data_IF_877316379117
#
_entry.id   IF_877316379117
#
_cell.length_a   1.000
_cell.length_b   1.000
_cell.length_c   1.000
_cell.angle_alpha   90.00
_cell.angle_beta   90.00
_cell.angle_gamma   90.00
#
_symmetry.space_group_name_H-M   'P 1'
#
loop_
_entity.id
_entity.type
_entity.pdbx_description
1 polymer ?
#
# COMPACT_ATOMS: atom_id res chain seq x y z
N UNK A 1 2.66 19.53 10.42
CA UNK A 1 1.74 19.36 9.29
C UNK A 1 1.60 17.75 8.89
N UNK A 2 0.06 17.94 8.30
CA UNK A 2 -0.70 16.93 8.61
C UNK A 2 -0.44 15.67 7.32
N UNK A 3 -0.20 15.03 7.29
CA UNK A 3 -0.62 14.19 5.92
C UNK A 3 -2.25 13.43 6.36
N UNK A 4 -2.64 13.26 4.93
CA UNK A 4 -4.26 12.40 4.54
C UNK A 4 -4.42 11.36 4.14
N UNK A 5 -4.61 9.97 4.44
CA UNK A 5 -4.33 8.91 4.10
C UNK A 5 -6.10 8.34 3.83
N UNK A 6 -6.34 8.38 2.56
CA UNK A 6 -7.42 7.34 2.17
C UNK A 6 -7.51 6.56 1.31
N UNK A 7 -7.97 5.17 2.06
CA UNK A 7 -8.11 3.64 1.36
C UNK A 7 -9.43 3.71 0.18
N UNK A 8 -8.76 3.30 -1.00
CA UNK A 8 -9.52 3.43 -2.45
C UNK A 8 -9.51 1.75 -2.28
N UNK A 9 -8.73 0.85 -2.19
CA UNK A 9 -8.92 -0.71 -2.36
C UNK A 9 -8.01 -1.07 -1.17
N UNK A 10 -8.19 -2.00 -0.60
CA UNK A 10 -7.86 -2.77 0.61
C UNK A 10 -7.72 -4.30 0.76
N UNK A 11 -8.66 -4.66 -0.19
CA UNK A 11 -8.10 -6.10 -0.49
C UNK A 11 -6.58 -6.70 -1.56
N UNK A 12 -6.71 -7.91 -0.86
CA UNK A 12 -5.54 -8.23 -1.49
C UNK A 12 -5.52 -9.27 -2.33
N UNK A 13 -4.30 -9.92 -3.48
CA UNK A 13 -4.46 -10.80 -4.72
C UNK A 13 -5.10 -10.85 -5.48
N UNK A 14 -6.37 -10.89 -5.75
CA UNK A 14 -7.43 -10.25 -6.42
C UNK A 14 -9.08 -9.54 -5.93
N UNK A 15 -9.54 -8.82 -6.44
CA UNK A 15 -10.78 -7.97 -6.27
C UNK A 15 -11.88 -9.14 -5.97
N UNK A 16 -12.27 -8.87 -4.50
CA UNK A 16 -13.67 -9.89 -4.15
C UNK A 16 -14.67 -8.67 -4.19
N UNK A 17 -15.60 -8.14 -4.77
CA UNK A 17 -16.60 -7.81 -4.76
C UNK A 17 -18.11 -8.48 -4.58
N UNK A 18 -18.78 -8.20 -3.61
CA UNK A 18 -20.34 -8.86 -3.16
C UNK A 18 -20.43 -8.57 -1.89
N UNK A 19 -21.67 -8.76 -1.42
CA UNK A 19 -22.78 -8.25 -0.30
C UNK A 19 -21.43 -8.80 1.28
N UNK A 20 -20.58 -9.85 0.86
CA UNK A 20 -20.10 -10.28 1.83
C UNK A 20 -18.43 -9.36 2.56
N UNK A 21 -18.35 -8.64 1.10
CA UNK A 21 -17.27 -7.51 1.32
C UNK A 21 -17.31 -6.43 1.15
N UNK A 22 -18.59 -5.64 1.09
CA UNK A 22 -18.99 -4.70 0.93
C UNK A 22 -18.90 -3.03 2.15
N UNK A 23 -18.52 -3.90 3.45
CA UNK A 23 -18.01 -2.98 4.19
C UNK A 23 -16.81 -2.23 4.29
N UNK A 24 -15.86 -3.46 4.20
CA UNK A 24 -14.44 -2.99 4.47
C UNK A 24 -13.90 -2.98 2.49
N UNK A 25 -14.61 -3.52 1.55
CA UNK A 25 -14.16 -2.93 0.02
C UNK A 25 -13.48 -4.68 -0.46
N UNK A 26 -13.92 -4.51 -1.74
CA UNK A 26 -13.37 -5.50 -2.41
C UNK A 26 -12.40 -5.06 -3.83
N UNK A 27 -11.93 -3.80 -4.16
CA UNK A 27 -10.72 -3.18 -4.50
C UNK A 27 -9.20 -4.11 -4.15
N UNK A 28 -8.59 -3.88 -5.06
CA UNK A 28 -7.31 -4.15 -4.74
C UNK A 28 -6.37 -3.25 -4.44
N UNK A 29 -5.12 -3.02 -3.69
CA UNK A 29 -4.24 -2.11 -3.38
C UNK A 29 -4.57 -0.67 -4.26
N UNK A 30 -4.98 0.51 -3.44
CA UNK A 30 -4.97 1.65 -4.08
C UNK A 30 -4.59 2.76 -2.53
N UNK A 31 -3.74 3.54 -2.07
CA UNK A 31 -4.13 4.43 -1.25
C UNK A 31 -3.55 5.53 -1.51
N UNK A 32 -4.36 7.13 -1.16
CA UNK A 32 -4.65 8.10 -1.61
C UNK A 32 -3.40 9.00 -0.40
N UNK A 33 -2.27 8.98 -0.66
CA UNK A 33 -1.89 10.27 0.52
C UNK A 33 -1.57 11.66 -0.11
N UNK A 34 -1.83 12.67 0.79
CA UNK A 34 -2.41 13.92 0.62
C UNK A 34 -1.28 14.52 1.66
N UNK A 35 0.30 15.18 1.75
CA UNK A 35 1.02 15.85 1.91
C UNK A 35 0.42 17.39 2.93
N UNK A 36 0.95 17.99 3.71
CA UNK A 36 0.06 19.39 4.08
C UNK A 36 0.37 20.76 3.00
N UNK A 37 1.46 20.43 2.16
CA UNK A 37 1.40 21.26 1.50
C UNK A 37 0.45 20.76 -0.03
N UNK A 38 -0.36 19.90 0.02
CA UNK A 38 -1.04 19.36 -1.15
C UNK A 38 -0.31 18.32 -2.16
N UNK A 39 0.46 18.07 -1.76
CA UNK A 39 1.22 16.78 -3.16
C UNK A 39 0.59 15.93 -2.98
N UNK A 40 0.08 14.91 -3.76
CA UNK A 40 -0.75 13.93 -3.83
C UNK A 40 0.55 12.67 -4.05
N UNK A 41 0.19 11.60 -3.71
CA UNK A 41 1.21 10.07 -3.82
C UNK A 41 0.02 9.23 -3.38
N UNK A 42 0.56 8.17 -4.72
CA UNK A 42 -0.84 6.91 -4.80
C UNK A 42 0.17 5.76 -4.39
N UNK A 43 0.12 5.35 -3.61
CA UNK A 43 0.47 4.25 -3.10
C UNK A 43 -0.23 2.36 -3.53
N UNK A 44 0.43 1.95 -4.27
CA UNK A 44 0.11 1.51 -5.27
C UNK A 44 -1.42 1.64 -6.47
N UNK A 45 -1.59 0.81 -7.07
CA UNK A 45 -1.90 0.85 -8.22
C UNK A 45 -3.67 -0.37 -8.86
N UNK A 46 -3.76 -1.05 -7.84
CA UNK A 46 -4.60 -2.12 -7.69
C UNK A 46 -6.56 -1.53 -8.56
N UNK A 47 -7.20 -2.27 -8.58
CA UNK A 47 -8.48 -1.58 -9.20
C UNK A 47 -8.61 -0.59 -8.17
N UNK A 48 -8.94 -0.49 -6.95
CA UNK A 48 -9.30 1.00 -5.95
C UNK A 48 -8.79 2.03 -7.08
N UNK A 49 -7.45 2.17 -7.59
CA UNK A 49 -7.47 3.76 -8.27
C UNK A 49 -7.86 4.18 -9.47
N UNK A 50 -9.07 3.08 -10.08
CA UNK A 50 -9.83 3.41 -10.82
C UNK A 50 -10.84 4.40 -10.05
N UNK A 51 -11.78 4.37 -9.03
CA UNK A 51 -12.61 5.39 -8.16
C UNK A 51 -11.74 6.00 -7.84
N UNK A 52 -10.64 6.12 -7.71
CA UNK A 52 -9.69 7.34 -7.45
C UNK A 52 -9.20 8.37 -8.05
N UNK A 53 -8.99 7.34 -9.56
CA UNK A 53 -9.03 8.64 -10.82
C UNK A 53 -10.31 9.38 -10.85
N UNK A 54 -11.69 9.00 -10.60
CA UNK A 54 -13.00 9.99 -11.12
C UNK A 54 -12.99 11.02 -9.57
N UNK A 55 -12.69 10.58 -8.86
CA UNK A 55 -12.39 11.54 -7.52
C UNK A 55 -11.40 12.60 -8.12
N UNK A 56 -10.46 12.28 -8.31
CA UNK A 56 -9.24 13.24 -8.67
C UNK A 56 -9.67 13.99 -9.74
N UNK A 57 -10.53 13.86 -10.90
CA UNK A 57 -11.05 14.54 -11.88
C UNK A 57 -11.90 15.68 -11.69
N UNK A 58 -12.62 14.82 -10.83
CA UNK A 58 -14.04 15.66 -9.98
C UNK A 58 -13.17 16.95 -9.27
N UNK A 59 -12.18 16.66 -8.64
CA UNK A 59 -12.04 17.46 -7.69
C UNK A 59 -10.66 18.65 -7.94
N UNK A 60 -10.50 18.12 -9.02
CA UNK A 60 -9.55 19.24 -10.15
C UNK A 60 -10.02 20.19 -10.62
N UNK A 61 -11.56 19.70 -11.23
CA UNK A 61 -12.60 20.40 -11.53
C UNK A 61 -11.45 21.27 -12.95
N UNK A 62 -11.14 20.65 -13.90
CA UNK A 62 -10.29 20.83 -15.04
C UNK A 62 -8.85 21.27 -14.68
N UNK A 63 -8.33 21.72 -13.69
CA UNK A 63 -6.86 21.82 -13.39
C UNK A 63 -5.79 20.71 -13.30
N UNK A 64 -5.01 20.48 -13.71
CA UNK A 64 -3.73 19.91 -13.75
C UNK A 64 -3.49 19.17 -12.85
N UNK A 65 -3.57 17.70 -12.35
CA UNK A 65 -3.46 16.70 -11.54
C UNK A 65 -1.91 16.46 -11.77
N UNK A 66 -1.01 16.77 -10.86
CA UNK A 66 0.34 16.07 -10.97
C UNK A 66 0.20 15.18 -9.42
N UNK A 67 0.76 14.17 -9.67
CA UNK A 67 1.00 12.63 -8.77
C UNK A 67 2.43 11.86 -8.88
N UNK A 68 3.31 11.53 -7.59
CA UNK A 68 3.84 10.20 -7.52
C UNK A 68 3.05 9.13 -7.42
N UNK A 69 2.91 8.41 -8.71
CA UNK A 69 2.61 6.77 -7.69
C UNK A 69 3.71 6.12 -7.37
N UNK A 70 3.94 5.81 -6.31
CA UNK A 70 4.95 4.56 -5.26
C UNK A 70 4.05 3.06 -5.82
N UNK A 71 4.74 2.03 -6.38
CA UNK A 71 4.87 0.73 -6.43
C UNK A 71 5.33 -0.09 -5.84
N UNK A 72 5.00 -0.34 -4.81
CA UNK A 72 5.72 -1.33 -3.85
C UNK A 72 6.30 -2.87 -4.45
N UNK A 73 5.69 -3.26 -5.98
CA UNK A 73 6.06 -4.43 -6.67
C UNK A 73 4.99 -4.25 -7.79
N UNK A 74 5.64 -5.58 -8.54
CA UNK A 74 4.75 -5.16 -9.85
C UNK A 74 3.37 -6.96 -10.46
N UNK A 75 3.24 -7.48 -9.15
CA UNK A 75 2.02 -8.00 -8.56
C UNK A 75 1.06 -7.30 -9.05
N UNK A 76 0.34 -8.48 -9.85
CA UNK A 76 -0.87 -7.64 -10.48
C UNK A 76 -2.17 -7.14 -9.99
N UNK A 77 -2.96 -7.68 -8.36
CA UNK A 77 -3.36 -6.57 -8.26
C UNK A 77 -2.61 -5.35 -7.73
N UNK A 78 -1.52 -5.24 -7.79
CA UNK A 78 -0.72 -4.13 -7.10
C UNK A 78 -0.84 -2.94 -8.44
N UNK A 79 -1.23 -3.36 -9.83
CA UNK A 79 -0.62 -2.50 -10.68
C UNK A 79 -2.49 -2.57 -12.18
N UNK A 80 -3.09 -3.79 -11.49
CA UNK A 80 -4.13 -3.95 -12.49
C UNK A 80 -4.80 -3.21 -13.12
N UNK A 81 -5.19 -1.60 -11.70
CA UNK A 81 -5.90 -0.71 -12.31
C UNK A 81 -5.73 0.27 -13.02
N UNK A 82 -4.64 0.27 -13.62
CA UNK A 82 -3.85 1.37 -14.10
C UNK A 82 -4.33 1.62 -15.94
N UNK A 83 -5.32 0.33 -16.68
CA UNK A 83 -5.61 0.58 -17.33
C UNK A 83 -6.35 1.08 -17.68
N UNK A 84 -7.51 1.70 -16.52
CA UNK A 84 -8.92 2.03 -16.28
C UNK A 84 -8.94 3.22 -15.42
N UNK A 85 -7.55 3.81 -15.44
CA UNK A 85 -6.81 5.26 -14.52
C UNK A 85 -7.22 6.56 -15.38
N UNK A 86 -8.78 6.68 -15.50
CA UNK A 86 -9.12 7.81 -16.47
C UNK A 86 -8.01 9.23 -16.83
N UNK A 87 -7.05 9.60 -15.49
CA UNK A 87 -6.63 10.61 -15.35
C UNK A 87 -5.22 10.72 -16.95
N UNK A 88 -4.76 9.31 -16.90
CA UNK A 88 -3.78 9.08 -17.75
C UNK A 88 -4.58 9.32 -18.97
N UNK A 89 -5.55 8.77 -19.43
CA UNK A 89 -6.11 9.28 -20.77
C UNK A 89 -6.52 10.97 -21.04
N UNK A 90 -6.25 11.58 -20.15
CA UNK A 90 -6.67 13.17 -20.40
C UNK A 90 -5.36 13.90 -20.41
N UNK A 91 -5.03 15.09 -21.26
CA UNK A 91 -3.96 15.42 -21.52
C UNK A 91 -3.90 16.72 -20.69
N UNK A 92 -2.55 17.12 -20.22
CA UNK A 92 -2.47 18.22 -19.14
C UNK A 92 -2.46 17.49 -17.90
N UNK A 93 -2.63 16.57 -17.61
CA UNK A 93 -2.05 15.70 -16.32
C UNK A 93 -0.09 15.02 -16.38
N UNK A 94 0.01 14.87 -15.07
CA UNK A 94 1.61 14.38 -15.41
C UNK A 94 1.40 13.19 -14.00
N UNK A 95 2.34 12.01 -14.18
CA UNK A 95 2.11 11.36 -13.00
C UNK A 95 3.56 10.62 -13.03
N UNK A 96 3.93 10.44 -12.16
CA UNK A 96 5.59 9.95 -12.26
C UNK A 96 5.44 8.22 -11.41
N UNK A 97 5.54 7.02 -12.13
CA UNK A 97 5.90 5.82 -11.54
C UNK A 97 7.49 6.25 -10.76
N UNK A 98 7.15 5.03 -9.29
CA UNK A 98 8.11 5.22 -8.93
C UNK A 98 8.06 4.00 -7.92
N UNK A 99 9.52 3.13 -7.82
CA UNK A 99 10.17 2.49 -7.46
C UNK A 99 11.25 1.92 -6.62
N UNK A 100 11.76 1.40 -5.90
CA UNK A 100 13.30 1.11 -5.67
C UNK A 100 13.81 0.51 -7.20
N UNK A 101 15.01 0.92 -7.21
CA UNK A 101 15.88 0.70 -8.62
C UNK A 101 15.92 -0.48 -8.98
N UNK A 102 16.23 -1.55 -8.29
CA UNK A 102 15.94 -3.14 -8.70
C UNK A 102 15.07 -3.05 -8.90
N UNK A 103 13.50 -2.97 -8.79
CA UNK A 103 12.52 -3.53 -9.26
C UNK A 103 11.59 -2.47 -10.14
N UNK A 104 12.05 -1.44 -10.41
CA UNK A 104 11.19 -0.28 -11.78
C UNK A 104 11.44 -0.96 -12.73
N UNK A 105 12.16 -1.54 -13.40
CA UNK A 105 12.21 -1.86 -14.63
C UNK A 105 11.08 -3.47 -15.30
N UNK A 106 11.07 -3.82 -14.00
CA UNK A 106 9.72 -4.74 -13.95
C UNK A 106 8.36 -4.01 -13.79
N UNK A 107 8.56 -3.01 -13.24
CA UNK A 107 7.44 -2.53 -12.98
C UNK A 107 6.87 -1.59 -14.34
N UNK A 108 7.99 -1.06 -15.24
CA UNK A 108 7.18 -0.19 -16.05
C UNK A 108 6.72 -1.26 -17.07
N UNK A 109 8.09 -2.92 -17.33
CA UNK A 109 7.74 -3.77 -17.92
C UNK A 109 6.39 -4.60 -18.15
N UNK A 110 6.07 -4.68 -16.79
CA UNK A 110 4.38 -5.45 -16.26
C UNK A 110 3.38 -4.51 -16.53
N UNK A 111 4.09 -2.54 -16.09
CA UNK A 111 2.60 -1.68 -16.84
C UNK A 111 2.52 -1.65 -18.28
N UNK A 112 3.30 -1.97 -18.99
CA UNK A 112 3.25 -2.07 -20.68
C UNK A 112 2.67 -3.28 -21.02
N UNK A 113 3.19 -4.54 -20.66
CA UNK A 113 2.38 -6.22 -21.11
C UNK A 113 1.41 -6.13 -21.00
N UNK A 114 0.39 -5.86 -19.77
CA UNK A 114 -1.01 -5.81 -19.38
C UNK A 114 -1.66 -4.57 -20.29
N UNK A 115 -1.46 -3.81 -21.01
CA UNK A 115 -1.40 -3.02 -22.43
C UNK A 115 -1.35 -3.81 -23.64
N UNK A 116 -1.15 -4.53 -23.88
CA UNK A 116 -0.81 -5.22 -24.85
C UNK A 116 -2.40 -5.75 -26.06
N UNK A 117 -2.36 -5.56 -27.06
CA UNK A 117 -3.43 -5.96 -27.90
C UNK A 117 -3.88 -7.22 -27.65
N UNK A 118 -3.19 -7.96 -27.49
CA UNK A 118 -4.20 -9.48 -26.92
C UNK A 118 -4.65 -9.52 -25.48
N UNK A 119 -4.59 -8.55 -24.86
CA UNK A 119 -5.61 -8.16 -23.52
C UNK A 119 -6.18 -7.28 -23.11
N UNK A 120 -5.62 -5.94 -23.66
CA UNK A 120 -6.41 -4.53 -23.70
C UNK A 120 -6.68 -3.99 -24.60
N UNK A 121 -7.77 -3.55 -25.54
CA UNK A 121 -7.59 -2.30 -26.65
C UNK A 121 -6.81 -1.31 -27.24
N UNK A 122 -6.34 -1.00 -26.16
CA UNK A 122 -5.12 0.50 -26.29
C UNK A 122 -3.77 0.04 -25.64
N UNK A 123 -3.27 0.64 -26.23
CA UNK A 123 -1.39 0.10 -25.46
C UNK A 123 -1.36 1.60 -24.66
N UNK A 124 -0.57 1.31 -23.81
CA UNK A 124 0.11 1.80 -22.94
C UNK A 124 0.69 3.24 -23.63
N UNK A 125 1.38 3.52 -24.83
CA UNK A 125 1.81 4.81 -25.84
C UNK A 125 -0.32 5.74 -26.14
N UNK A 126 -1.09 5.31 -25.91
CA UNK A 126 -2.51 5.36 -25.99
C UNK A 126 -2.60 6.87 -24.95
N UNK A 127 -2.07 6.92 -23.87
CA UNK A 127 -1.86 7.80 -22.60
C UNK A 127 -1.72 8.92 -22.96
N UNK A 128 -2.29 10.33 -22.52
CA UNK A 128 -2.18 11.75 -23.08
C UNK A 128 -1.63 12.58 -21.77
N UNK A 129 -1.89 11.81 -20.83
CA UNK A 129 -0.60 12.30 -20.04
C UNK A 129 0.71 12.53 -19.76
N UNK A 130 1.54 12.72 -19.29
CA UNK A 130 2.97 13.11 -19.26
C UNK A 130 2.88 11.98 -18.21
N UNK A 131 3.65 10.85 -18.82
CA UNK A 131 3.95 9.67 -17.89
C UNK A 131 5.55 9.39 -17.75
N UNK A 132 6.22 9.34 -16.45
CA UNK A 132 7.21 9.27 -16.42
C UNK A 132 8.26 7.82 -15.27
N UNK A 133 9.27 7.33 -15.52
CA UNK A 133 9.45 6.07 -14.62
C UNK A 133 10.90 6.65 -13.54
N UNK A 134 10.69 6.78 -12.82
CA UNK A 134 11.65 7.30 -11.84
C UNK A 134 11.99 6.50 -10.71
N UNK A 135 13.36 5.77 -10.41
CA UNK A 135 14.07 5.02 -9.04
C UNK A 135 13.72 6.04 -8.25
N UNK A 136 13.76 4.99 -7.24
CA UNK A 136 13.72 6.28 -5.99
C UNK A 136 15.66 6.08 -5.25
N UNK A 137 15.64 6.85 -4.98
CA UNK A 137 16.84 7.11 -3.89
C UNK A 137 16.75 6.26 -2.63
N UNK A 138 17.54 6.03 -1.92
CA UNK A 138 17.48 5.84 -0.34
C UNK A 138 16.87 6.66 0.11
N UNK A 139 16.46 7.89 0.18
CA UNK A 139 15.69 9.10 0.76
C UNK A 139 15.53 9.62 -0.37
N UNK A 140 14.32 10.01 -0.68
CA UNK A 140 13.50 11.58 -1.28
C UNK A 140 13.48 12.52 -0.61
N UNK A 141 13.53 13.84 -1.46
CA UNK A 141 12.76 14.68 -0.38
C UNK A 141 11.73 14.88 -1.80
N UNK A 142 10.20 15.62 -1.46
CA UNK A 142 9.33 16.14 -2.33
C UNK A 142 8.79 17.25 -1.60
N UNK A 143 7.45 17.44 -1.91
CA UNK A 143 6.87 19.01 -1.51
C UNK A 143 6.25 18.68 -0.51
N UNK A 144 6.91 19.02 0.78
CA UNK A 144 6.13 19.03 2.09
C UNK A 144 6.45 17.36 2.53
N UNK A 145 7.33 16.94 1.88
CA UNK A 145 7.43 15.24 2.34
C UNK A 145 9.18 14.93 2.53
N UNK A 146 9.18 13.67 3.08
CA UNK A 146 10.58 13.05 2.69
C UNK A 146 10.10 11.09 3.18
N UNK A 147 11.10 10.83 1.87
CA UNK A 147 10.54 9.14 1.99
C UNK A 147 11.66 8.49 1.58
N UNK A 148 11.83 7.18 2.89
CA UNK A 148 12.24 6.61 2.88
C UNK A 148 12.12 5.04 2.53
N UNK A 149 13.03 4.09 1.56
CA UNK A 149 12.28 2.85 1.58
C UNK A 149 12.84 1.68 1.76
N UNK A 150 12.62 0.22 2.37
CA UNK A 150 13.40 -0.63 2.85
C UNK A 150 12.26 -1.93 1.86
N UNK A 151 13.43 -3.01 1.73
CA UNK A 151 13.29 -4.25 0.90
C UNK A 151 12.47 -4.81 2.11
N UNK A 152 11.24 -5.82 1.51
CA UNK A 152 10.32 -6.53 2.31
C UNK A 152 10.57 -8.02 1.97
N UNK A 153 9.89 -9.08 2.83
CA UNK A 153 10.04 -10.39 2.30
C UNK A 153 9.11 -10.84 2.09
N UNK A 154 8.95 -10.75 0.17
CA UNK A 154 7.87 -11.00 -0.58
C UNK A 154 8.28 -12.03 -1.97
N UNK A 155 7.98 -13.19 -2.41
CA UNK A 155 8.13 -13.49 -3.75
C UNK A 155 8.15 -12.78 -4.83
N UNK A 156 10.06 -12.42 -5.37
CA UNK A 156 10.07 -11.33 -6.64
C UNK A 156 10.29 -10.30 -5.66
N UNK A 157 10.31 -10.12 -4.18
CA UNK A 157 10.76 -8.65 -3.95
C UNK A 157 9.42 -7.64 -3.93
N UNK A 158 9.56 -6.97 -2.54
CA UNK A 158 8.97 -5.47 -2.45
C UNK A 158 9.23 -5.46 -1.97
N UNK A 159 8.90 -3.25 -1.61
CA UNK A 159 9.40 -2.27 -0.96
C UNK A 159 7.72 -1.35 0.03
N UNK A 160 8.77 -1.55 1.13
CA UNK A 160 8.17 -0.47 2.22
C UNK A 160 8.39 0.66 2.28
N UNK A 161 7.35 1.77 1.99
CA UNK A 161 7.59 2.50 2.20
C UNK A 161 7.15 3.82 3.46
N UNK A 162 8.58 4.62 4.14
CA UNK A 162 8.31 5.51 5.00
C UNK A 162 7.81 6.91 5.06
N UNK A 163 7.04 7.24 5.04
CA UNK A 163 6.78 8.80 4.46
C UNK A 163 6.45 9.67 5.89
N UNK A 164 7.40 10.97 5.84
CA UNK A 164 7.18 12.12 6.87
C UNK A 164 7.10 13.11 6.04
N UNK A 165 6.86 14.32 7.16
CA UNK A 165 6.47 15.62 7.23
C UNK A 165 7.70 16.08 6.36
N UNK A 166 8.09 16.93 5.59
CA UNK A 166 9.26 17.31 5.21
C UNK A 166 10.42 17.92 6.08
N UNK A 167 9.98 18.72 6.77
CA UNK A 167 9.90 19.93 7.44
C UNK A 167 10.84 19.32 9.38
N UNK A 168 9.55 18.54 10.05
CA UNK A 168 9.59 17.93 11.51
C UNK A 168 9.52 16.90 11.25
N UNK A 169 9.80 15.95 10.05
CA UNK A 169 10.42 14.50 10.20
C UNK A 169 8.79 13.47 10.86
N UNK A 170 7.98 14.52 11.47
CA UNK A 170 6.54 13.83 12.46
C UNK A 170 5.72 14.60 11.08
N UNK A 171 4.35 14.12 11.37
CA UNK A 171 3.59 12.33 11.60
C UNK A 171 4.88 11.76 10.62
N UNK A 172 4.87 10.62 11.14
CA UNK A 172 5.17 9.43 10.01
C UNK A 172 4.00 8.28 9.66
N UNK A 173 3.94 8.70 7.97
CA UNK A 173 2.96 6.88 7.40
C UNK A 173 4.31 5.96 7.10
N UNK A 174 3.62 4.59 7.98
CA UNK A 174 4.67 3.49 7.02
C UNK A 174 3.54 2.57 6.52
N UNK A 175 4.15 2.52 5.02
CA UNK A 175 2.94 1.44 4.10
C UNK A 175 4.21 0.35 4.11
N UNK A 176 3.61 -0.86 4.35
CA UNK A 176 4.08 -2.06 3.77
C UNK A 176 2.92 -3.24 3.52
N UNK A 177 2.97 -3.03 2.03
CA UNK A 177 1.54 -3.84 1.75
C UNK A 177 1.81 -5.32 2.21
N UNK A 178 2.55 -6.09 1.02
CA UNK A 178 2.80 -7.65 1.02
C UNK A 178 3.89 -7.63 1.89
N UNK A 179 4.26 -8.45 2.79
CA UNK A 179 5.13 -8.76 3.83
C UNK A 179 4.92 -9.86 4.43
N UNK A 180 6.12 -11.04 4.70
CA UNK A 180 5.76 -11.84 5.38
C UNK A 180 7.05 -11.85 6.71
N UNK A 181 6.37 -11.48 7.77
CA UNK A 181 7.18 -11.65 9.50
C UNK A 181 7.16 -12.83 9.58
N UNK A 182 6.88 -14.21 9.20
CA UNK A 182 7.15 -15.52 9.70
C UNK A 182 8.14 -15.73 9.07
N UNK A 183 8.88 -17.15 9.72
CA UNK A 183 9.76 -17.80 9.44
C UNK A 183 9.94 -18.83 7.93
N UNK A 184 9.80 -17.87 7.00
CA UNK A 184 9.45 -18.67 5.76
C UNK A 184 10.74 -19.16 5.36
N UNK A 185 11.28 -20.34 4.81
CA UNK A 185 12.45 -20.64 3.98
C UNK A 185 11.93 -20.43 2.86
N UNK A 186 13.20 -19.30 2.44
CA UNK A 186 13.15 -19.35 0.83
C UNK A 186 13.38 -17.78 0.11
N UNK A 187 13.50 -16.87 1.89
CA UNK A 187 13.60 -15.74 1.67
C UNK A 187 14.94 -15.23 2.30
N UNK A 188 15.94 -14.78 1.78
CA UNK A 188 17.60 -14.76 1.09
C UNK A 188 17.33 -13.44 2.88
N UNK A 189 17.08 -13.10 3.72
CA UNK A 189 17.33 -12.55 4.75
C UNK A 189 18.48 -12.05 5.76
N UNK A 190 18.76 -11.04 5.69
CA UNK A 190 20.15 -10.88 6.41
C UNK A 190 19.88 -11.09 7.54
N UNK A 191 20.79 -11.95 9.14
CA UNK A 191 20.77 -11.55 9.84
C UNK A 191 20.62 -10.28 10.68
N UNK A 192 19.61 -10.31 11.39
CA UNK A 192 18.88 -8.99 11.76
C UNK A 192 17.63 -8.37 10.99
N UNK A 193 17.39 -8.96 9.83
CA UNK A 193 16.46 -8.04 9.52
C UNK A 193 14.81 -7.69 10.15
N UNK A 194 14.22 -8.92 11.04
CA UNK A 194 13.59 -7.90 12.11
C UNK A 194 13.61 -6.71 12.72
N UNK A 195 14.82 -6.58 13.21
CA UNK A 195 14.94 -5.89 13.96
C UNK A 195 15.35 -4.10 13.46
N UNK A 196 16.20 -4.38 12.12
CA UNK A 196 15.73 -3.40 11.21
C UNK A 196 14.69 -3.06 10.82
N UNK A 197 13.38 -3.73 10.27
CA UNK A 197 12.06 -3.27 10.16
C UNK A 197 11.64 -2.81 11.20
N UNK A 198 12.09 -3.35 12.57
CA UNK A 198 11.29 -2.93 13.59
C UNK A 198 12.18 -1.52 13.91
N UNK A 199 13.01 -1.21 13.66
CA UNK A 199 13.44 0.67 13.39
C UNK A 199 13.07 1.18 12.14
N UNK A 200 12.82 0.57 10.92
CA UNK A 200 12.67 1.29 10.07
C UNK A 200 10.85 1.83 10.17
N UNK A 201 9.91 1.14 11.05
CA UNK A 201 8.43 1.12 11.52
C UNK A 201 8.29 2.31 12.66
N UNK A 202 9.58 1.99 13.50
CA UNK A 202 9.92 2.81 14.57
C UNK A 202 8.71 4.20 14.85
N UNK A 203 8.22 4.54 15.60
CA UNK A 203 7.13 5.79 16.77
C UNK A 203 6.50 6.00 15.07
N UNK A 204 6.22 5.27 13.85
CA UNK A 204 4.89 5.76 13.39
C UNK A 204 3.45 6.58 13.90
N UNK A 205 3.16 7.18 13.54
CA UNK A 205 1.85 7.77 13.74
C UNK A 205 0.70 6.80 12.89
N UNK A 206 1.42 6.24 12.15
CA UNK A 206 0.31 5.17 11.32
C UNK A 206 0.95 4.25 10.94
N UNK A 207 0.83 3.33 10.72
CA UNK A 207 1.45 1.72 10.43
C UNK A 207 0.43 1.13 9.34
N UNK A 208 0.52 1.58 8.22
CA UNK A 208 -0.24 0.28 7.06
C UNK A 208 0.14 -0.69 6.20
N UNK A 209 -0.24 -2.40 7.19
CA UNK A 209 0.50 -3.64 6.73
C UNK A 209 -0.21 -4.48 6.60
N UNK A 210 0.44 -5.51 5.28
CA UNK A 210 -0.27 -6.32 5.31
C UNK A 210 -0.37 -7.73 6.44
N UNK A 211 -1.79 -7.85 6.73
CA UNK A 211 -1.93 -8.74 7.71
C UNK A 211 -3.26 -10.13 6.97
N UNK A 212 -2.87 -10.61 6.47
CA UNK A 212 -3.60 -11.47 5.41
C UNK A 212 -4.21 -12.80 5.80
N UNK A 213 -3.53 -13.27 7.01
CA UNK A 213 -3.58 -15.02 7.28
C UNK A 213 -3.69 -14.84 8.93
N UNK A 214 -4.79 -15.93 9.40
CA UNK A 214 -4.82 -16.35 11.22
C UNK A 214 -3.69 -17.32 10.84
N UNK A 215 -3.08 -17.35 11.90
CA UNK A 215 -2.25 -18.62 12.59
C UNK A 215 -2.27 -20.09 11.72
N UNK A 216 -3.68 -20.43 11.39
CA UNK A 216 -3.70 -22.00 10.78
C UNK A 216 -3.93 -21.81 9.52
N UNK A 217 -3.84 -20.79 8.49
CA UNK A 217 -3.96 -20.31 7.47
C UNK A 217 -2.66 -20.03 6.69
N UNK A 218 -1.64 -19.64 7.81
CA UNK A 218 -0.33 -19.07 7.29
C UNK A 218 0.28 -20.69 7.49
N UNK A 219 0.11 -21.78 8.29
CA UNK A 219 0.87 -22.64 8.09
C UNK A 219 0.70 -23.23 7.02
N UNK A 220 -0.39 -23.07 6.43
CA UNK A 220 -0.65 -23.92 4.79
C UNK A 220 0.34 -22.89 3.14
N UNK A 221 0.11 -21.60 3.97
CA UNK A 221 0.77 -19.92 3.11
C UNK A 221 1.85 -19.88 3.44
N UNK A 222 2.91 -20.53 4.05
CA UNK A 222 4.33 -19.94 4.39
C UNK A 222 4.80 -19.92 3.06
N UNK A 223 5.96 -18.82 2.86
CA UNK A 223 6.53 -18.58 1.91
C UNK A 223 5.73 -18.01 0.95
N UNK A 224 4.75 -17.11 0.71
CA UNK A 224 3.33 -16.94 -0.16
C UNK A 224 3.73 -15.61 0.06
N UNK A 225 4.46 -14.90 1.15
CA UNK A 225 4.76 -13.07 0.86
C UNK A 225 3.68 -12.55 1.92
N UNK A 226 2.96 -12.85 3.21
CA UNK A 226 1.84 -12.21 3.78
C UNK A 226 2.47 -12.90 5.01
N UNK A 227 2.37 -11.71 6.01
CA UNK A 227 1.49 -12.05 7.44
C UNK A 227 0.23 -12.37 8.33
N UNK A 228 0.95 -13.49 9.35
CA UNK A 228 -0.35 -13.22 9.95
C UNK A 228 -0.37 -12.37 10.92
N UNK A 229 -2.31 -12.36 11.43
CA UNK A 229 -2.46 -10.52 12.15
C UNK A 229 -1.38 -10.14 13.21
N UNK A 230 -1.18 -11.25 14.06
CA UNK A 230 -1.33 -11.48 15.50
C UNK A 230 0.84 -10.82 15.48
N UNK A 231 1.48 -11.36 13.94
CA UNK A 231 2.96 -11.13 13.79
C UNK A 231 2.87 -9.35 13.63
N UNK A 232 1.95 -8.84 13.05
CA UNK A 232 1.83 -7.50 12.54
C UNK A 232 1.54 -6.35 13.94
N UNK A 233 0.33 -7.13 14.51
CA UNK A 233 0.15 -6.36 16.35
C UNK A 233 1.34 -6.69 16.56
N UNK A 234 2.13 -7.32 17.06
CA UNK A 234 3.39 -7.44 18.08
C UNK A 234 4.87 -6.57 17.15
N UNK A 235 4.48 -6.65 15.72
CA UNK A 235 5.68 -5.84 15.72
C UNK A 235 5.46 -4.11 15.10
N UNK A 236 4.29 -4.13 15.30
CA UNK A 236 3.64 -2.81 15.66
C UNK A 236 3.86 -1.94 17.05
N UNK A 237 3.35 -2.94 18.18
CA UNK A 237 4.01 -3.09 20.02
C UNK A 237 5.27 -2.83 19.92
N UNK A 238 5.96 -3.38 19.06
CA UNK A 238 7.70 -3.97 19.04
C UNK A 238 8.18 -2.45 18.31
N UNK A 239 7.31 -1.67 17.70
CA UNK A 239 8.22 -0.58 17.36
C UNK A 239 7.27 0.88 17.61
N UNK A 240 6.50 0.66 18.94
CA UNK A 240 5.92 1.86 19.68
C UNK A 240 4.92 2.73 18.51
N UNK A 241 4.18 2.00 17.47
CA UNK A 241 3.67 2.28 16.53
C UNK A 241 2.34 2.84 17.31
N UNK A 242 1.93 4.13 16.72
CA UNK A 242 0.93 4.95 17.55
C UNK A 242 -0.93 4.08 17.01
N UNK A 243 -0.66 3.94 15.48
CA UNK A 243 -2.56 3.79 14.62
C UNK A 243 -1.98 2.64 13.85
N UNK A 244 -2.14 1.22 14.08
CA UNK A 244 -2.22 0.30 13.27
C UNK A 244 -3.54 -0.06 12.01
N UNK A 245 -3.04 -0.04 10.79
CA UNK A 245 -4.19 -0.40 9.75
C UNK A 245 -3.81 -1.86 9.38
N UNK A 246 -4.77 -2.72 9.42
CA UNK A 246 -4.58 -4.28 9.23
C UNK A 246 -5.33 -4.06 7.45
N UNK A 247 -4.17 -4.27 6.80
CA UNK A 247 -4.19 -4.24 5.04
C UNK A 247 -4.01 -5.16 4.23
N UNK A 248 -4.17 -5.14 2.98
CA UNK A 248 -4.36 -6.69 2.01
C UNK A 248 -5.17 -8.02 2.45
N UNK A 249 -6.64 -7.66 2.80
CA UNK A 249 -7.43 -8.48 3.25
C UNK A 249 -7.40 -9.73 2.37
N UNK A 250 -7.31 -10.87 2.91
CA UNK A 250 -7.86 -12.01 2.00
C UNK A 250 -9.09 -11.99 1.69
N UNK A 251 -8.61 -11.91 -0.27
CA UNK A 251 -10.08 -11.92 -0.72
C UNK A 251 -11.08 -13.19 -0.40
N UNK A 252 -11.34 -14.01 0.12
CA UNK A 252 -12.34 -15.00 0.78
C UNK A 252 -12.53 -14.40 1.92
N UNK A 253 -12.17 -13.58 3.03
CA UNK A 253 -12.06 -13.11 4.06
C UNK A 253 -13.69 -12.10 3.65
N UNK A 254 -14.56 -12.51 4.59
CA UNK A 254 -16.22 -11.68 4.55
C UNK A 254 -15.85 -10.64 5.70
N UNK A 255 -16.36 -9.88 5.80
CA UNK A 255 -16.96 -8.27 6.76
C UNK A 255 -16.92 -8.60 8.02
N UNK A 256 -17.85 -10.28 8.10
CA UNK A 256 -17.96 -10.56 9.56
C UNK A 256 -16.80 -11.21 10.29
N UNK A 257 -15.61 -11.78 9.35
CA UNK A 257 -14.90 -12.37 9.75
C UNK A 257 -13.44 -11.84 9.94
N UNK A 258 -13.54 -10.58 8.77
CA UNK A 258 -12.54 -9.64 9.43
C UNK A 258 -12.45 -8.89 10.45
N UNK A 259 -13.98 -8.32 10.75
CA UNK A 259 -14.81 -7.73 12.19
C UNK A 259 -13.98 -8.48 13.30
N UNK A 260 -14.11 -9.58 13.48
CA UNK A 260 -13.77 -10.77 14.15
C UNK A 260 -12.19 -10.72 14.58
N UNK A 261 -11.54 -11.11 13.43
CA UNK A 261 -10.07 -10.76 13.37
C UNK A 261 -9.63 -9.05 13.94
N UNK A 262 -10.29 -8.62 13.95
CA UNK A 262 -9.95 -7.01 14.05
C UNK A 262 -10.18 -6.95 15.39
N UNK A 263 -10.83 -7.18 15.83
CA UNK A 263 -11.44 -7.67 17.07
C UNK A 263 -10.28 -8.41 18.05
N UNK A 264 -10.07 -9.73 17.71
CA UNK A 264 -9.02 -10.41 17.90
C UNK A 264 -7.32 -9.76 18.34
N UNK A 265 -7.29 -8.51 17.38
CA UNK A 265 -5.91 -8.35 17.47
C UNK A 265 -6.27 -6.71 18.62
N UNK A 266 -7.33 -5.87 18.55
CA UNK A 266 -7.43 -5.12 19.59
C UNK A 266 -7.57 -5.86 21.26
N UNK A 267 -8.32 -7.18 21.53
CA UNK A 267 -8.40 -8.10 22.25
C UNK A 267 -6.57 -8.01 23.01
N UNK A 268 -5.69 -8.58 21.75
CA UNK A 268 -4.29 -9.39 21.98
C UNK A 268 -3.36 -7.33 22.51
N UNK A 269 -3.65 -6.67 21.90
CA UNK A 269 -2.90 -5.27 22.46
C UNK A 269 -3.93 -5.19 23.65
N UNK A 270 -4.60 -5.06 24.36
CA UNK A 270 -4.90 -5.04 25.47
C UNK A 270 -4.59 -5.92 26.78
N UNK A 271 -4.29 -7.49 25.90
CA UNK A 271 -3.55 -8.23 26.93
C UNK A 271 -2.19 -7.83 27.27
N UNK A 272 -1.47 -7.57 26.46
CA UNK A 272 -0.20 -7.48 26.31
C UNK A 272 0.49 -5.83 27.25
N UNK A 273 -0.84 -5.50 27.45
CA UNK A 273 -1.21 -3.71 27.81
C UNK A 273 -0.20 -3.06 27.08
N UNK A 274 -0.30 -2.81 25.96
CA UNK A 274 0.03 -2.02 25.07
C UNK A 274 -0.59 -0.57 24.74
N UNK A 275 -0.40 1.01 24.22
CA UNK A 275 -1.05 1.48 23.81
C UNK A 275 -0.64 1.71 22.30
N UNK A 276 -1.45 0.81 21.67
CA UNK A 276 -1.91 0.93 20.35
C UNK A 276 -2.99 0.92 19.61
N UNK A 277 -3.74 2.23 18.85
CA UNK A 277 -5.02 1.85 18.13
C UNK A 277 -4.81 1.04 16.99
N UNK A 278 -5.54 -0.14 16.70
CA UNK A 278 -6.17 -1.23 15.85
C UNK A 278 -6.87 -1.10 15.06
N UNK A 279 -6.70 -0.95 13.72
CA UNK A 279 -8.28 -0.62 12.92
C UNK A 279 -7.61 -1.48 11.63
N UNK A 280 -8.82 -2.12 10.69
CA UNK A 280 -8.64 -2.28 9.40
C UNK A 280 -9.21 -1.40 8.33
N UNK A 281 -8.41 -1.44 7.65
CA UNK A 281 -8.81 -0.48 6.13
C UNK A 281 -9.90 -0.82 5.54
N UNK A 282 -10.59 0.46 5.45
CA UNK A 282 -11.90 0.26 4.59
C UNK A 282 -12.32 1.20 3.26
N UNK A 283 -12.71 0.63 2.10
CA UNK A 283 -12.98 1.94 1.33
C UNK A 283 -13.23 2.93 1.64
N UNK A 284 -13.39 3.88 1.09
CA UNK A 284 -13.68 5.68 1.64
C UNK A 284 -13.40 6.30 2.58
N UNK A 285 -11.89 5.38 3.81
CA UNK A 285 -12.11 5.81 4.78
C UNK A 285 -10.86 6.61 4.62
N UNK A 286 -11.51 7.51 5.38
CA UNK A 286 -9.91 8.82 5.19
C UNK A 286 -9.37 8.97 6.81
N UNK A 287 -7.84 8.65 7.56
CA UNK A 287 -7.46 8.96 7.79
C UNK A 287 -6.30 10.34 8.63
N UNK A 288 -6.20 11.24 9.11
CA UNK A 288 -5.55 11.93 9.39
C UNK A 288 -4.39 11.65 10.64
N UNK A 289 -3.16 11.76 9.80
CA UNK A 289 -1.76 11.55 10.48
C UNK A 289 -1.12 13.26 11.25
#
# INVERSE_FOLDING_TARGET
MTLTVTFWGTRGSVPAPGASTAYFGGNTPCVELRTGTNALLILDAGTGIRHLGYSLLERAGGKPIVADILLSHAHWDHIQGIPYFTPLFAAGHEFTFRGAPALLGGIEYALRAQMTAAVFPVTFDAFRAQVHFRALNEVERGDGYALKTTPLRHPGGATGYRITDGNSGAPALVYISDNELGNAEGYSSAPGWRDELVQFVRGASLLVHDAQYTADEYERHRGWGHSRYEDVVDLAIDAGVQRLVLFHHHPERSDIALSEQLAACQKRVSEKGARLEVLAAAEGTTLTV
#
